data_IF_144583715501
#
_entry.id   IF_144583715501
#
_cell.length_a   1.000
_cell.length_b   1.000
_cell.length_c   1.000
_cell.angle_alpha   90.00
_cell.angle_beta   90.00
_cell.angle_gamma   90.00
#
_symmetry.space_group_name_H-M   'P 1'
#
loop_
_entity.id
_entity.type
_entity.pdbx_description
1 polymer ?
#
# COMPACT_ATOMS: atom_id res chain seq x y z
N UNK A 1 22.30 -25.95 5.69
CA UNK A 1 21.98 -25.13 6.89
C UNK A 1 20.63 -24.10 5.42
N UNK A 2 19.73 -23.83 5.38
CA UNK A 2 18.79 -22.95 4.50
C UNK A 2 18.97 -21.82 4.26
N UNK A 3 18.99 -21.43 3.09
CA UNK A 3 19.79 -20.13 2.85
C UNK A 3 18.60 -18.86 3.60
N UNK A 4 19.29 -17.93 4.24
CA UNK A 4 18.10 -16.79 4.75
C UNK A 4 17.76 -16.04 2.79
N UNK A 5 16.71 -16.22 2.66
CA UNK A 5 15.61 -15.73 2.11
C UNK A 5 15.89 -14.27 1.84
N UNK A 6 15.99 -13.44 0.49
CA UNK A 6 16.08 -12.16 0.71
C UNK A 6 14.65 -11.07 -0.05
N UNK A 7 14.48 -10.27 -0.22
CA UNK A 7 13.45 -9.86 -1.00
C UNK A 7 13.54 -7.96 -0.60
N UNK A 8 13.03 -7.78 -1.83
CA UNK A 8 12.83 -5.85 -1.68
C UNK A 8 11.66 -5.21 -1.42
N UNK A 9 11.36 -4.36 -0.58
CA UNK A 9 10.14 -4.00 0.57
C UNK A 9 9.86 -2.95 -0.33
N UNK A 10 8.52 -2.11 -0.52
CA UNK A 10 7.98 -1.23 -0.90
C UNK A 10 8.27 -0.94 -2.15
N UNK A 11 8.21 0.32 -3.43
CA UNK A 11 8.06 0.78 -4.63
C UNK A 11 8.97 0.69 -5.19
N UNK A 12 9.38 -0.04 -6.36
CA UNK A 12 10.49 0.45 -6.93
C UNK A 12 10.43 0.95 -8.23
N UNK A 13 11.54 1.73 -8.67
CA UNK A 13 11.79 2.92 -9.70
C UNK A 13 11.00 2.59 -10.90
N UNK A 14 10.21 3.66 -11.21
CA UNK A 14 9.29 3.32 -12.36
C UNK A 14 9.43 3.87 -13.19
N UNK A 15 9.32 3.96 -14.87
CA UNK A 15 9.36 4.63 -15.97
C UNK A 15 9.16 6.16 -15.61
N UNK A 16 9.54 7.20 -16.24
CA UNK A 16 8.96 8.36 -16.54
C UNK A 16 7.35 8.56 -17.04
N UNK A 17 7.47 7.85 -18.03
CA UNK A 17 5.74 7.49 -18.39
C UNK A 17 4.95 6.64 -17.90
N UNK A 18 5.05 5.89 -17.14
CA UNK A 18 4.19 5.35 -16.24
C UNK A 18 3.87 6.07 -15.07
N UNK A 19 4.99 7.14 -14.45
CA UNK A 19 4.66 7.98 -13.47
C UNK A 19 3.51 9.22 -13.54
N UNK A 20 3.89 9.98 -14.88
CA UNK A 20 3.10 10.42 -15.40
C UNK A 20 1.66 10.04 -16.05
N UNK A 21 1.55 9.07 -16.75
CA UNK A 21 0.38 8.27 -16.49
C UNK A 21 -1.10 8.08 -15.41
N UNK A 22 0.22 7.53 -14.15
CA UNK A 22 -0.55 7.03 -12.85
C UNK A 22 -1.08 8.29 -12.01
N UNK A 23 -0.35 9.58 -12.43
CA UNK A 23 -0.47 10.67 -11.88
C UNK A 23 -1.85 11.59 -12.56
N UNK A 24 -2.14 11.40 -13.64
CA UNK A 24 -3.28 11.88 -14.31
C UNK A 24 -4.50 11.21 -14.18
N UNK A 25 -3.91 9.51 -14.18
CA UNK A 25 -4.98 9.02 -13.76
C UNK A 25 -5.53 9.25 -12.06
N UNK A 26 -4.83 9.26 -11.40
CA UNK A 26 -5.00 9.83 -9.66
C UNK A 26 -5.88 11.11 -9.32
N UNK A 27 -5.76 12.37 -10.40
CA UNK A 27 -6.24 13.74 -10.58
C UNK A 27 -7.20 13.43 -11.35
N UNK A 28 -7.71 12.71 -11.98
CA UNK A 28 -8.82 12.32 -12.47
C UNK A 28 -8.85 12.79 -14.16
N UNK A 29 -7.67 12.76 -14.81
CA UNK A 29 -7.63 13.56 -16.19
C UNK A 29 -7.65 12.43 -17.21
N UNK A 30 -7.43 12.65 -18.31
CA UNK A 30 -7.72 12.21 -19.61
C UNK A 30 -6.60 11.39 -19.80
N UNK A 31 -6.62 10.49 -19.61
CA UNK A 31 -5.99 9.12 -19.67
C UNK A 31 -6.14 7.45 -21.11
N UNK A 32 -5.22 7.23 -21.59
CA UNK A 32 -5.94 5.79 -22.20
C UNK A 32 -5.39 5.15 -21.31
N UNK A 33 -6.64 3.77 -21.12
CA UNK A 33 -6.50 2.63 -20.29
C UNK A 33 -5.61 1.57 -20.59
N UNK A 34 -5.56 1.76 -22.02
CA UNK A 34 -4.77 0.56 -22.48
C UNK A 34 -3.55 0.76 -22.72
N UNK A 35 -3.27 2.22 -22.82
CA UNK A 35 -1.31 2.64 -22.57
C UNK A 35 -1.60 2.06 -21.62
N UNK A 36 -2.30 2.41 -20.28
CA UNK A 36 -1.62 2.18 -18.70
C UNK A 36 -1.46 0.93 -18.60
N UNK A 37 -2.16 0.22 -19.17
CA UNK A 37 -2.07 -1.31 -18.62
C UNK A 37 -0.64 -1.79 -19.25
N UNK A 38 -1.00 -1.69 -20.35
CA UNK A 38 0.52 -2.17 -21.60
C UNK A 38 1.78 -1.46 -20.51
N UNK A 39 2.08 -0.24 -20.03
CA UNK A 39 3.23 0.04 -19.65
C UNK A 39 3.48 -0.62 -18.30
N UNK A 40 2.49 -0.65 -17.59
CA UNK A 40 2.49 -1.53 -16.16
C UNK A 40 3.25 -3.04 -16.27
N UNK A 41 2.44 -3.19 -17.44
CA UNK A 41 3.13 -4.76 -17.78
C UNK A 41 4.60 -5.30 -17.80
N UNK A 42 4.90 -3.76 -18.94
CA UNK A 42 6.27 -3.82 -19.39
C UNK A 42 7.23 -3.43 -18.34
N UNK A 43 6.70 -2.62 -17.45
CA UNK A 43 7.54 -2.17 -16.32
C UNK A 43 7.85 -3.46 -15.19
N UNK A 44 6.39 -3.97 -14.97
CA UNK A 44 6.63 -5.19 -14.07
C UNK A 44 7.62 -5.90 -14.38
N UNK A 45 7.52 -6.44 -15.73
CA UNK A 45 8.62 -7.35 -16.64
C UNK A 45 9.89 -7.09 -16.04
N UNK A 46 10.33 -5.37 -16.43
CA UNK A 46 11.54 -5.26 -16.50
C UNK A 46 11.95 -5.69 -14.84
N UNK A 47 11.36 -4.89 -13.79
CA UNK A 47 11.78 -5.36 -12.54
C UNK A 47 11.62 -5.97 -12.33
N UNK A 48 10.66 -7.05 -11.89
CA UNK A 48 10.75 -8.79 -12.07
C UNK A 48 12.06 -9.30 -12.33
N UNK A 49 12.33 -9.35 -13.60
CA UNK A 49 13.38 -9.53 -14.27
C UNK A 49 15.08 -9.07 -13.52
N UNK A 50 14.98 -7.69 -13.31
CA UNK A 50 15.89 -7.09 -12.88
C UNK A 50 16.23 -7.82 -11.04
N UNK A 51 14.99 -7.92 -10.34
CA UNK A 51 15.36 -8.53 -9.30
C UNK A 51 15.87 -10.04 -9.23
N UNK A 52 15.51 -10.72 -10.27
CA UNK A 52 15.80 -12.08 -10.49
C UNK A 52 17.47 -12.00 -10.62
N UNK A 53 17.77 -11.58 -11.74
CA UNK A 53 19.30 -10.98 -12.17
C UNK A 53 20.29 -10.80 -10.97
N UNK A 54 19.70 -10.06 -9.69
CA UNK A 54 21.21 -9.73 -9.22
C UNK A 54 20.73 -10.90 -7.80
N UNK A 55 19.65 -11.72 -7.77
CA UNK A 55 19.60 -12.66 -7.62
C UNK A 55 18.61 -12.59 -5.60
N UNK A 56 17.99 -11.73 -6.14
CA UNK A 56 16.87 -11.43 -5.04
C UNK A 56 15.53 -13.22 -4.90
N UNK A 57 15.58 -13.46 -3.79
CA UNK A 57 14.56 -14.74 -4.00
C UNK A 57 13.49 -15.06 -4.04
N UNK A 58 12.40 -13.81 -3.43
CA UNK A 58 11.53 -13.52 -3.19
C UNK A 58 10.99 -12.52 -3.72
N UNK A 59 10.18 -12.24 -4.99
CA UNK A 59 9.91 -10.91 -6.20
C UNK A 59 8.66 -10.20 -5.99
N UNK A 60 9.07 -8.95 -5.72
CA UNK A 60 7.74 -8.44 -5.77
C UNK A 60 7.44 -7.28 -7.77
N UNK A 61 5.74 -7.28 -7.42
CA UNK A 61 5.62 -6.26 -8.72
C UNK A 61 6.23 -5.18 -8.35
N UNK A 62 7.01 -4.37 -7.60
CA UNK A 62 7.37 -3.31 -7.57
C UNK A 62 6.71 -1.75 -7.07
N UNK A 63 5.14 -2.28 -7.11
CA UNK A 63 4.11 -1.59 -6.59
C UNK A 63 3.82 -0.82 -8.43
N UNK A 64 4.16 -1.00 -9.28
CA UNK A 64 4.15 -0.26 -10.70
C UNK A 64 2.66 0.02 -10.73
N UNK A 65 2.11 -0.59 -10.69
CA UNK A 65 0.66 0.10 -10.85
C UNK A 65 0.07 0.96 -9.58
N UNK A 66 0.62 1.18 -8.27
CA UNK A 66 0.10 2.31 -6.97
C UNK A 66 0.49 2.81 -6.81
N UNK A 67 0.16 4.19 -7.27
CA UNK A 67 0.36 5.42 -6.49
C UNK A 67 0.90 5.56 -5.53
N UNK A 68 0.17 4.98 -4.74
CA UNK A 68 0.68 4.67 -3.09
C UNK A 68 0.02 3.80 -2.53
N UNK A 69 0.35 2.58 -1.69
CA UNK A 69 -0.13 1.46 -1.37
C UNK A 69 -1.25 2.03 -0.76
N UNK A 70 -1.14 2.95 0.35
CA UNK A 70 -2.15 3.16 1.29
C UNK A 70 -3.17 3.70 0.95
N UNK A 71 -3.52 4.20 -0.42
CA UNK A 71 -4.81 5.23 -1.24
C UNK A 71 -5.17 4.32 -2.37
N UNK A 72 -4.47 2.93 -2.74
CA UNK A 72 -4.69 2.04 -3.67
C UNK A 72 -6.19 1.62 -3.88
N UNK A 73 -6.48 1.60 -2.50
CA UNK A 73 -7.74 0.70 -2.01
C UNK A 73 -8.80 1.39 -2.54
N UNK A 74 -8.83 2.93 -2.89
CA UNK A 74 -9.76 4.18 -3.28
C UNK A 74 -10.21 3.38 -5.08
N UNK A 75 -9.30 2.80 -5.88
CA UNK A 75 -9.64 2.35 -7.06
C UNK A 75 -10.57 1.27 -6.81
N UNK A 76 -10.74 0.14 -6.00
CA UNK A 76 -11.54 -0.88 -5.90
C UNK A 76 -12.66 -0.71 -5.26
N UNK A 77 -12.29 -0.05 -4.12
CA UNK A 77 -13.52 -0.02 -3.28
C UNK A 77 -14.85 1.82 -3.54
N UNK A 78 -16.03 1.78 -3.57
CA UNK A 78 -16.64 2.68 -3.20
C UNK A 78 -16.78 3.68 -1.66
N UNK A 79 -17.12 4.51 -1.24
CA UNK A 79 -16.90 5.20 -0.32
C UNK A 79 -16.29 6.49 0.03
N UNK A 80 -15.08 6.15 -1.11
CA UNK A 80 -14.18 7.30 -0.89
C UNK A 80 -14.12 8.95 -1.42
N UNK A 81 -14.32 9.62 -1.00
CA UNK A 81 -14.31 10.84 -1.58
C UNK A 81 -13.81 12.41 -1.31
N UNK A 82 -13.45 13.42 -1.79
CA UNK A 82 -13.44 14.68 -1.38
C UNK A 82 -11.32 14.27 -0.92
N UNK A 83 -10.63 15.45 0.06
CA UNK A 83 -9.82 15.18 0.33
C UNK A 83 -9.56 15.66 1.38
N UNK A 84 -8.81 14.77 2.13
CA UNK A 84 -7.73 14.81 3.95
C UNK A 84 -7.00 15.65 3.65
N UNK A 85 -6.47 16.44 4.71
CA UNK A 85 -5.29 17.61 4.94
C UNK A 85 -4.18 16.29 5.62
N UNK A 86 -2.95 16.97 4.79
CA UNK A 86 -1.49 16.00 5.33
C UNK A 86 -1.50 16.63 6.25
N UNK A 87 -1.01 15.60 7.36
CA UNK A 87 -0.49 15.79 8.59
C UNK A 87 0.95 15.67 8.44
N UNK A 88 2.04 16.93 8.90
CA UNK A 88 3.34 16.33 9.13
C UNK A 88 3.68 15.56 10.40
N UNK A 89 4.79 14.83 10.25
CA UNK A 89 4.96 13.99 11.10
C UNK A 89 5.90 14.82 12.11
N UNK A 90 5.52 14.00 13.50
CA UNK A 90 6.01 14.94 14.97
C UNK A 90 7.76 15.64 14.93
N UNK A 91 8.53 14.44 14.13
CA UNK A 91 9.98 14.60 14.59
C UNK A 91 10.10 15.68 13.33
N UNK A 92 9.40 16.49 12.13
CA UNK A 92 9.58 17.17 11.52
C UNK A 92 9.45 18.62 12.10
N UNK A 93 8.75 18.91 13.50
CA UNK A 93 8.96 19.55 14.40
C UNK A 93 9.89 20.43 15.07
N UNK A 94 10.66 19.57 15.20
CA UNK A 94 11.99 19.83 15.92
C UNK A 94 13.28 20.18 14.42
N UNK A 95 13.24 20.09 13.24
CA UNK A 95 13.77 20.56 12.12
C UNK A 95 13.05 21.32 11.17
N UNK A 96 12.91 22.61 11.81
CA UNK A 96 12.02 23.62 11.10
C UNK A 96 12.26 24.05 10.00
N UNK A 97 13.91 24.16 9.75
CA UNK A 97 14.57 24.77 8.37
C UNK A 97 14.78 23.07 7.27
N UNK A 98 14.27 22.02 7.78
CA UNK A 98 14.33 21.02 7.06
C UNK A 98 12.84 20.87 6.66
N UNK A 99 12.06 20.82 7.63
CA UNK A 99 10.24 20.83 6.99
C UNK A 99 10.42 22.35 6.28
N UNK A 100 10.58 23.50 6.07
CA UNK A 100 10.78 24.70 5.03
C UNK A 100 11.56 24.18 3.69
N UNK A 101 12.38 23.39 3.82
CA UNK A 101 13.23 22.85 2.45
C UNK A 101 11.71 21.87 1.97
N UNK A 102 11.19 20.99 2.65
CA UNK A 102 10.81 20.08 2.02
C UNK A 102 9.33 20.75 1.73
N UNK A 103 8.89 21.92 1.97
CA UNK A 103 7.82 22.01 1.44
C UNK A 103 8.18 23.43 0.35
N UNK A 104 9.35 23.87 0.18
CA UNK A 104 9.52 24.63 -1.10
C UNK A 104 9.98 24.09 -2.07
N UNK A 105 10.64 22.76 -1.90
CA UNK A 105 11.47 21.71 -2.92
C UNK A 105 10.46 21.07 -3.59
N UNK A 106 8.92 21.40 -3.51
CA UNK A 106 7.88 20.99 -4.75
C UNK A 106 7.38 19.39 -4.50
N UNK A 107 8.21 18.89 -3.80
CA UNK A 107 7.98 17.49 -3.09
C UNK A 107 7.78 16.58 -3.86
N UNK A 108 7.60 15.10 -3.92
CA UNK A 108 7.13 14.09 -4.88
C UNK A 108 5.63 14.77 -5.08
N UNK A 109 4.93 14.52 -6.52
CA UNK A 109 4.05 14.68 -6.86
C UNK A 109 2.93 14.24 -5.80
N UNK A 110 1.96 15.31 -5.62
CA UNK A 110 1.17 14.58 -4.01
C UNK A 110 0.01 14.35 -5.37
N UNK A 111 -0.54 12.31 -4.52
CA UNK A 111 -1.46 12.00 -4.74
C UNK A 111 -2.69 12.29 -3.92
N UNK A 112 -3.91 12.24 -4.49
CA UNK A 112 -5.18 12.40 -3.55
C UNK A 112 -5.37 11.46 -2.69
N UNK A 113 -5.58 11.86 -1.57
CA UNK A 113 -5.97 11.27 -0.48
C UNK A 113 -7.56 11.56 0.10
N UNK A 114 -8.57 10.94 -0.27
CA UNK A 114 -10.20 11.37 0.12
C UNK A 114 -10.17 10.73 1.07
N UNK A 115 -11.21 10.91 2.08
CA UNK A 115 -12.00 10.73 3.01
C UNK A 115 -13.05 9.79 2.77
N UNK A 116 -13.11 8.99 3.89
CA UNK A 116 -14.30 7.62 3.57
C UNK A 116 -15.67 8.69 3.76
N UNK A 117 -16.39 8.92 2.90
CA UNK A 117 -17.78 9.40 2.89
C UNK A 117 -18.93 8.51 2.53
N UNK A 118 -18.58 7.73 2.85
CA UNK A 118 -19.74 6.91 2.49
C UNK A 118 -19.76 5.15 2.96
N UNK A 119 -20.42 4.33 3.13
CA UNK A 119 -20.51 2.88 3.43
C UNK A 119 -19.56 2.40 2.31
N UNK A 120 -18.70 1.67 2.45
CA UNK A 120 -17.82 0.67 1.68
C UNK A 120 -18.42 -0.30 1.03
N UNK A 121 -18.02 -0.28 -0.17
CA UNK A 121 -18.22 -1.82 -0.68
C UNK A 121 -17.34 -1.87 -2.28
N UNK A 122 -17.31 -3.52 -2.23
CA UNK A 122 -16.38 -3.69 -3.28
C UNK A 122 -16.90 -2.82 -4.57
N UNK A 123 -16.20 -1.82 -5.67
CA UNK A 123 -16.47 -1.46 -6.94
C UNK A 123 -16.41 -2.87 -7.67
N UNK A 124 -14.86 -3.17 -8.27
CA UNK A 124 -14.53 -4.52 -8.48
C UNK A 124 -13.61 -4.68 -8.02
N UNK A 125 -12.88 -5.95 -8.63
CA UNK A 125 -11.38 -6.97 -8.31
C UNK A 125 -10.64 -6.55 -9.88
N UNK A 126 -10.88 -5.77 -10.54
CA UNK A 126 -10.18 -6.03 -12.44
C UNK A 126 -8.69 -5.59 -12.01
N UNK A 127 -8.35 -4.57 -10.95
CA UNK A 127 -7.01 -3.89 -10.85
C UNK A 127 -6.18 -4.95 -10.03
N UNK A 128 -6.71 -5.45 -8.79
CA UNK A 128 -5.99 -6.55 -8.44
C UNK A 128 -5.81 -7.61 -9.40
N UNK A 129 -6.71 -8.14 -10.02
CA UNK A 129 -6.34 -9.43 -10.80
C UNK A 129 -5.43 -9.45 -12.14
N UNK A 130 -5.30 -7.97 -12.47
CA UNK A 130 -4.51 -7.66 -13.49
C UNK A 130 -2.96 -7.67 -12.21
N UNK A 131 -2.46 -6.99 -11.09
CA UNK A 131 -1.85 -7.12 -10.48
C UNK A 131 -0.97 -8.46 -10.05
N UNK A 132 -1.82 -9.21 -9.85
CA UNK A 132 -1.48 -10.50 -9.49
C UNK A 132 -1.36 -11.18 -11.35
N UNK A 133 -1.54 -11.11 -12.03
CA UNK A 133 -1.99 -11.27 -13.28
C UNK A 133 -0.19 -11.08 -14.03
N UNK A 134 0.25 -10.28 -14.17
CA UNK A 134 1.15 -9.30 -14.37
C UNK A 134 2.30 -9.90 -13.24
N UNK A 135 2.36 -10.10 -12.12
CA UNK A 135 3.27 -10.74 -11.59
C UNK A 135 3.40 -12.00 -11.97
N UNK A 136 2.46 -12.75 -12.25
CA UNK A 136 2.63 -14.33 -12.18
C UNK A 136 3.20 -14.65 -13.43
N UNK A 137 2.87 -13.67 -14.84
CA UNK A 137 3.43 -13.81 -15.69
C UNK A 137 4.94 -13.67 -16.15
N UNK A 138 5.11 -11.87 -15.48
CA UNK A 138 6.41 -11.96 -15.42
C UNK A 138 7.29 -12.45 -14.65
N UNK A 139 6.56 -13.84 -13.55
CA UNK A 139 7.68 -14.45 -12.88
C UNK A 139 7.93 -15.90 -13.89
N UNK A 140 6.56 -16.28 -14.28
CA UNK A 140 6.77 -17.63 -15.52
C UNK A 140 8.10 -17.41 -16.45
N UNK A 141 7.58 -15.73 -16.98
CA UNK A 141 8.52 -15.75 -18.78
C UNK A 141 9.86 -16.10 -17.96
N UNK A 142 10.25 -15.98 -16.80
CA UNK A 142 12.10 -15.81 -16.08
C UNK A 142 12.21 -16.72 -15.51
N UNK A 143 11.26 -17.83 -15.66
CA UNK A 143 11.64 -19.51 -15.23
C UNK A 143 11.70 -19.20 -13.30
N UNK A 144 10.90 -18.24 -12.82
CA UNK A 144 10.81 -18.38 -11.26
C UNK A 144 9.37 -18.15 -10.82
N UNK A 145 9.27 -18.98 -9.44
CA UNK A 145 8.58 -19.63 -8.67
C UNK A 145 7.63 -18.25 -7.57
N UNK A 146 8.86 -18.10 -7.03
CA UNK A 146 8.28 -17.02 -5.47
C UNK A 146 8.15 -15.64 -5.99
N UNK A 147 7.14 -15.32 -5.74
CA UNK A 147 6.35 -13.83 -5.68
C UNK A 147 5.65 -13.21 -4.35
N UNK A 148 4.94 -12.02 -4.50
CA UNK A 148 4.43 -11.50 -3.06
C UNK A 148 3.98 -10.32 -3.85
N UNK A 149 2.45 -9.84 -3.05
CA UNK A 149 1.89 -8.81 -3.28
C UNK A 149 1.98 -8.11 -2.38
N UNK A 150 2.21 -6.93 -1.84
CA UNK A 150 2.20 -6.19 -0.78
C UNK A 150 0.64 -5.40 -0.68
N UNK A 151 0.04 -5.02 0.52
CA UNK A 151 -1.32 -4.89 0.43
C UNK A 151 -1.19 -4.21 2.17
N UNK A 152 -2.02 -2.94 1.91
CA UNK A 152 -2.11 -1.95 3.11
C UNK A 152 -2.61 -3.22 4.15
N UNK A 153 -2.71 -2.61 5.43
CA UNK A 153 -3.60 -2.81 6.61
C UNK A 153 -4.69 -2.06 6.87
N UNK A 154 -5.83 -2.55 7.54
CA UNK A 154 -7.24 -1.66 7.48
C UNK A 154 -6.79 -0.74 8.25
N UNK A 155 -5.86 -0.68 9.27
CA UNK A 155 -5.39 0.50 9.83
C UNK A 155 -4.39 1.47 9.45
N UNK A 156 -3.51 1.24 8.53
CA UNK A 156 -2.99 2.27 7.46
C UNK A 156 -3.48 2.78 6.23
N UNK A 157 -5.04 2.19 5.96
CA UNK A 157 -6.33 2.90 5.29
C UNK A 157 -6.66 3.69 6.45
N UNK A 158 -7.25 3.41 7.68
CA UNK A 158 -7.71 4.45 8.11
C UNK A 158 -6.62 5.78 8.70
N UNK A 159 -5.92 5.34 8.76
CA UNK A 159 -5.11 6.74 9.30
C UNK A 159 -4.83 7.92 7.49
N UNK A 160 -4.80 6.94 6.53
CA UNK A 160 -4.46 7.96 4.83
C UNK A 160 -5.76 8.15 4.70
N UNK A 161 -6.95 7.55 4.90
CA UNK A 161 -8.09 7.93 3.77
C UNK A 161 -9.23 8.03 5.59
N UNK A 162 -9.14 8.70 6.29
CA UNK A 162 -10.02 9.60 7.60
C UNK A 162 -11.09 9.15 7.39
N UNK A 163 -11.85 8.37 8.55
CA UNK A 163 -13.36 8.46 8.27
C UNK A 163 -14.41 9.97 8.72
N UNK A 164 -15.46 9.61 7.86
CA UNK A 164 -16.30 10.68 8.23
C UNK A 164 -17.36 10.04 7.53
N UNK A 165 -17.79 8.94 7.29
CA UNK A 165 -19.27 8.40 7.79
C UNK A 165 -19.98 7.81 8.62
N UNK A 166 -18.53 6.98 9.10
CA UNK A 166 -18.72 6.00 10.12
C UNK A 166 -19.16 6.27 11.22
N UNK A 167 -19.83 6.00 12.15
CA UNK A 167 -20.24 6.36 13.76
C UNK A 167 -18.95 6.80 14.35
N UNK A 168 -18.16 5.72 14.95
CA UNK A 168 -16.37 6.11 14.92
C UNK A 168 -15.35 5.37 14.35
N UNK A 169 -14.49 5.53 14.45
CA UNK A 169 -13.00 4.64 13.97
C UNK A 169 -13.00 3.23 13.89
N UNK A 170 -13.86 2.59 15.37
CA UNK A 170 -13.90 1.24 15.23
C UNK A 170 -14.75 0.68 14.51
N UNK A 171 -15.63 1.12 13.90
CA UNK A 171 -17.21 0.83 13.22
C UNK A 171 -16.20 0.63 11.71
N UNK A 172 -15.39 2.15 11.30
CA UNK A 172 -14.86 2.11 10.02
C UNK A 172 -13.45 1.25 10.06
N UNK A 173 -13.16 0.88 10.70
CA UNK A 173 -11.61 -0.60 11.46
C UNK A 173 -12.48 -1.80 10.47
N UNK A 174 -13.64 -2.21 11.33
CA UNK A 174 -14.06 -3.58 11.24
C UNK A 174 -14.54 -3.29 9.55
N UNK A 175 -15.33 -2.18 9.45
CA UNK A 175 -15.10 -2.19 7.83
C UNK A 175 -14.60 -2.38 6.64
N UNK A 176 -13.04 -1.87 6.82
CA UNK A 176 -12.18 -2.12 6.37
C UNK A 176 -11.62 -3.71 6.31
N UNK A 177 -11.70 -3.93 7.58
CA UNK A 177 -11.17 -5.38 7.47
C UNK A 177 -12.00 -6.11 6.82
N UNK A 178 -13.40 -6.15 6.78
CA UNK A 178 -14.05 -7.18 6.05
C UNK A 178 -13.85 -6.67 4.48
N UNK A 179 -13.57 -5.63 3.45
CA UNK A 179 -13.02 -5.26 2.39
C UNK A 179 -11.77 -6.25 2.31
N UNK A 180 -10.57 -5.81 3.03
CA UNK A 180 -9.00 -6.01 2.78
C UNK A 180 -9.31 -7.67 2.81
N UNK A 181 -9.95 -8.07 3.50
CA UNK A 181 -10.12 -9.82 3.62
C UNK A 181 -10.21 -10.29 1.77
N UNK A 182 -10.98 -9.96 1.19
CA UNK A 182 -11.16 -10.05 -0.05
C UNK A 182 -9.99 -10.24 -1.43
N UNK A 183 -9.15 -9.28 -0.60
CA UNK A 183 -8.10 -8.77 -1.11
C UNK A 183 -6.73 -9.64 -1.03
N UNK A 184 -6.82 -9.66 0.46
CA UNK A 184 -5.80 -10.60 0.93
C UNK A 184 -6.06 -12.39 0.59
N UNK A 185 -7.09 -12.71 0.61
CA UNK A 185 -7.48 -14.04 -0.11
C UNK A 185 -7.13 -14.32 -1.07
N UNK A 186 -7.70 -13.30 -2.17
CA UNK A 186 -7.37 -13.29 -3.80
C UNK A 186 -6.13 -13.37 -4.21
N UNK A 187 -5.21 -12.44 -3.21
CA UNK A 187 -3.39 -12.52 -3.16
C UNK A 187 -3.21 -14.28 -3.02
N UNK A 188 -3.54 -14.46 -2.25
CA UNK A 188 -3.08 -16.20 -1.19
C UNK A 188 -3.66 -17.14 -2.14
N UNK A 189 -4.46 -17.41 -2.72
CA UNK A 189 -5.22 -18.29 -3.38
C UNK A 189 -4.71 -17.95 -4.85
N UNK A 190 -3.93 -17.25 -5.46
CA UNK A 190 -3.18 -17.06 -6.45
C UNK A 190 -1.69 -17.54 -6.46
N UNK A 191 -1.33 -18.19 -5.60
CA UNK A 191 -0.41 -19.01 -5.22
C UNK A 191 0.59 -17.70 -4.68
N UNK A 192 0.22 -17.13 -4.48
CA UNK A 192 1.34 -15.38 -4.18
C UNK A 192 1.51 -15.60 -2.45
N UNK A 193 2.76 -14.83 -2.14
CA UNK A 193 2.91 -14.35 -0.98
C UNK A 193 2.22 -13.26 -0.54
N UNK A 194 1.59 -13.25 0.41
CA UNK A 194 0.38 -11.83 0.56
C UNK A 194 1.63 -11.19 1.77
N UNK A 195 2.59 -9.78 2.02
CA UNK A 195 2.86 -8.98 2.70
C UNK A 195 1.57 -7.99 2.98
N UNK A 196 1.59 -7.82 4.02
CA UNK A 196 0.74 -6.77 5.19
C UNK A 196 1.51 -5.58 5.30
N UNK A 197 1.16 -4.25 4.85
CA UNK A 197 2.14 -3.14 5.17
C UNK A 197 1.45 -2.66 6.37
N UNK A 198 2.19 -2.77 6.91
CA UNK A 198 1.32 -2.22 8.46
C UNK A 198 2.28 -1.35 9.67
N UNK A 199 2.69 -0.14 8.81
CA UNK A 199 3.26 0.58 9.66
C UNK A 199 2.24 1.61 10.44
N UNK A 200 1.18 1.74 10.50
CA UNK A 200 0.47 2.00 11.59
C UNK A 200 0.58 1.59 12.90
N UNK A 201 1.15 0.79 13.22
CA UNK A 201 1.62 -0.25 14.39
C UNK A 201 2.60 0.61 14.77
N UNK A 202 3.54 1.58 14.33
CA UNK A 202 4.78 1.78 14.94
C UNK A 202 4.22 3.52 14.02
N UNK A 203 4.38 3.66 13.19
CA UNK A 203 4.69 5.49 12.51
C UNK A 203 3.48 5.90 12.86
N UNK A 204 2.24 5.71 12.93
CA UNK A 204 1.15 6.45 13.35
C UNK A 204 0.64 7.24 14.94
N UNK A 205 1.84 6.49 15.56
CA UNK A 205 2.24 7.10 16.99
C UNK A 205 2.94 8.54 16.73
N UNK A 206 3.49 8.71 15.43
CA UNK A 206 4.39 10.12 15.12
C UNK A 206 3.97 10.86 14.29
N UNK A 207 2.46 10.65 14.18
CA UNK A 207 1.60 11.29 12.70
C UNK A 207 0.13 11.19 13.19
N UNK A 208 -0.27 10.55 12.99
CA UNK A 208 -2.26 10.51 13.47
C UNK A 208 -1.75 10.61 14.65
N UNK A 209 -1.91 10.42 15.56
CA UNK A 209 -1.56 10.09 17.40
C UNK A 209 -0.28 10.62 17.83
N UNK A 210 -0.14 11.55 17.15
CA UNK A 210 0.91 12.59 18.20
C UNK A 210 0.92 13.04 19.27
N UNK A 211 -0.57 13.38 19.42
CA UNK A 211 -0.62 14.11 20.89
C UNK A 211 -1.95 13.41 21.24
N UNK A 212 -1.83 11.97 21.93
CA UNK A 212 -2.27 11.12 22.62
C UNK A 212 -0.90 10.19 23.13
N UNK A 213 -1.70 9.74 24.55
CA UNK A 213 -1.18 9.09 25.33
C UNK A 213 -0.08 7.70 24.52
N UNK A 214 0.79 7.28 25.56
CA UNK A 214 1.56 6.01 25.11
C UNK A 214 0.51 4.68 25.26
N UNK A 215 -0.27 5.27 26.31
CA UNK A 215 -1.36 4.05 26.70
C UNK A 215 -2.42 4.35 25.71
N UNK A 216 -3.29 5.64 25.37
CA UNK A 216 -4.07 5.41 23.90
C UNK A 216 -3.78 5.07 22.92
N UNK A 217 -2.51 4.93 22.55
CA UNK A 217 -1.99 4.58 21.58
C UNK A 217 -1.53 2.92 21.51
N UNK A 218 -1.77 2.77 22.57
CA UNK A 218 -1.69 1.27 22.40
C UNK A 218 -3.05 0.16 22.39
N UNK A 219 -4.00 1.17 23.43
CA UNK A 219 -5.35 0.87 22.80
C UNK A 219 -5.86 0.25 21.23
N UNK A 220 -5.47 1.76 20.63
CA UNK A 220 -5.89 1.85 19.56
C UNK A 220 -5.23 0.75 18.10
N UNK A 221 -3.64 0.48 18.78
CA UNK A 221 -3.02 -0.42 17.74
C UNK A 221 -3.47 -2.01 18.15
N UNK A 222 -3.91 -2.38 19.57
CA UNK A 222 -4.53 -3.50 20.02
C UNK A 222 -5.75 -3.75 19.08
N UNK A 223 -6.68 -2.66 18.71
CA UNK A 223 -7.86 -2.77 18.18
C UNK A 223 -7.32 -3.01 16.31
N UNK A 224 -6.66 -2.06 15.89
CA UNK A 224 -5.82 -2.49 14.53
C UNK A 224 -5.14 -3.63 14.36
N UNK A 225 -4.71 -4.52 15.42
CA UNK A 225 -3.94 -6.01 15.30
C UNK A 225 -5.24 -7.30 15.67
N UNK A 226 -6.65 -6.46 16.01
CA UNK A 226 -7.74 -7.56 15.81
C UNK A 226 -8.78 -7.57 14.83
N UNK A 227 -9.02 -6.38 13.88
CA UNK A 227 -9.12 -6.01 12.99
C UNK A 227 -8.37 -6.94 11.71
N UNK A 228 -6.99 -6.78 11.71
CA UNK A 228 -6.23 -7.32 10.91
C UNK A 228 -6.37 -9.01 10.84
N UNK A 229 -6.00 -9.45 12.62
CA UNK A 229 -6.43 -10.61 12.55
C UNK A 229 -7.44 -11.14 12.25
N UNK A 230 -8.61 -10.64 12.05
CA UNK A 230 -9.91 -10.65 11.38
C UNK A 230 -10.05 -11.24 10.49
N UNK A 231 -9.20 -10.03 9.32
CA UNK A 231 -9.32 -10.27 8.02
C UNK A 231 -8.37 -11.32 7.62
N UNK A 232 -7.42 -11.98 8.49
CA UNK A 232 -6.42 -12.91 7.86
C UNK A 232 -6.70 -14.23 8.09
N UNK A 233 -7.71 -14.41 9.09
CA UNK A 233 -7.79 -15.04 9.85
C UNK A 233 -8.28 -16.99 9.35
N UNK A 234 -8.46 -17.18 7.86
CA UNK A 234 -8.37 -17.84 6.87
C UNK A 234 -7.38 -17.94 6.38
N UNK A 235 -6.05 -17.43 5.97
CA UNK A 235 -4.54 -17.67 5.57
C UNK A 235 -3.81 -18.49 6.26
N UNK A 236 -3.31 -19.22 6.22
CA UNK A 236 -2.56 -19.42 6.57
C UNK A 236 -1.33 -19.10 6.59
N UNK A 237 -0.55 -18.94 7.58
CA UNK A 237 0.55 -18.42 8.57
C UNK A 237 2.03 -18.15 7.95
N UNK A 238 2.00 -19.59 6.52
CA UNK A 238 2.79 -19.68 5.48
C UNK A 238 3.06 -18.81 4.88
N UNK A 239 1.80 -18.50 3.95
CA UNK A 239 1.27 -17.46 3.14
C UNK A 239 1.59 -15.75 3.34
N UNK A 240 1.97 -15.16 4.37
CA UNK A 240 1.44 -14.18 5.08
C UNK A 240 2.45 -13.59 5.74
N UNK A 241 3.32 -12.60 5.36
CA UNK A 241 4.13 -11.44 6.35
C UNK A 241 3.31 -10.40 6.86
N UNK A 242 3.68 -9.80 8.10
CA UNK A 242 3.79 -8.61 8.33
C UNK A 242 4.72 -7.71 8.05
N UNK A 243 4.60 -6.59 7.77
CA UNK A 243 5.80 -5.37 7.59
C UNK A 243 5.31 -4.68 8.99
N UNK A 244 5.67 -3.74 9.79
CA UNK A 244 5.44 -2.65 10.62
C UNK A 244 6.76 -1.66 10.56
N UNK A 245 7.82 -2.04 10.94
CA UNK A 245 8.92 -0.86 10.25
C UNK A 245 9.22 -0.84 9.28
N UNK A 246 8.87 0.94 8.58
CA UNK A 246 9.48 0.77 7.47
C UNK A 246 11.04 1.71 7.70
N UNK A 247 11.69 0.93 6.84
CA UNK A 247 13.11 1.49 6.74
C UNK A 247 13.18 2.83 6.13
N UNK A 248 14.14 4.15 6.78
CA UNK A 248 13.49 4.76 6.56
C UNK A 248 13.56 5.42 5.24
N UNK A 249 14.87 5.10 4.26
CA UNK A 249 15.11 5.96 2.85
C UNK A 249 14.20 5.50 1.88
N UNK A 250 13.55 4.24 2.05
CA UNK A 250 12.66 3.59 0.81
C UNK A 250 11.48 4.37 0.27
N UNK A 251 10.77 5.12 1.35
CA UNK A 251 9.67 6.28 1.18
C UNK A 251 9.69 7.72 0.57
N UNK A 252 10.97 7.48 0.99
CA UNK A 252 11.57 9.50 0.65
C UNK A 252 12.11 9.47 -0.97
N UNK A 253 12.48 8.72 -1.37
CA UNK A 253 13.64 8.91 -2.49
C UNK A 253 12.94 8.37 -3.88
N UNK A 254 11.80 8.47 -3.60
CA UNK A 254 11.14 7.75 -5.43
C UNK A 254 9.97 9.08 -5.35
#
# INVERSE_FOLDING_TARGET
MDKIKTTHVGSLPRSKKLSEILFRKDKNELFDQGELDKIIEEDVNKIVKKQIDIGIDIISDGEMSKISYATYVKDRLHGFSGESERRAPKDLDDFPSYKEKIAKSGGTPTYTRPCCTADLKIKDTKSLTKDISNLKSALKKNNHSQGFINSASPGVISNFLPNKFYKNDDDYLVALSKMMKTEYDEITKNDLLLQIDCPDLALARHMTFKNVSDEEFLVRAEKQIECLNEATKDIDASKSVSYTHLTLPTTMLV
#
